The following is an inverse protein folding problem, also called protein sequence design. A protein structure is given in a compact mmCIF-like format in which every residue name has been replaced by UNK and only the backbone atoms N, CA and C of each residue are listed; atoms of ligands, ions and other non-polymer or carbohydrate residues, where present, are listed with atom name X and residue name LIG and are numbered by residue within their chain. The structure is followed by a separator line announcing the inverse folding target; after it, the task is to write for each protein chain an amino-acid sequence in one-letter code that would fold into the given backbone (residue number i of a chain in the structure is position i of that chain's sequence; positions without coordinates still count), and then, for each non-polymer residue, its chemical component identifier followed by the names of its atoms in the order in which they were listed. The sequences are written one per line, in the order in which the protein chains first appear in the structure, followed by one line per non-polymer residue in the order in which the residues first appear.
data_IF_155790255073
#
_entry.id   IF_155790255073
#
_cell.length_a   1.000
_cell.length_b   1.000
_cell.length_c   1.000
_cell.angle_alpha   90.00
_cell.angle_beta   90.00
_cell.angle_gamma   90.00
#
_symmetry.space_group_name_H-M   'P 1'
#
loop_
_entity.id
_entity.type
_entity.pdbx_description
1 polymer ?
#
# COMPACT_ATOMS: atom_id res chain seq x y z
N UNK A 1 -28.25 50.25 -15.60
CA UNK A 1 -28.44 49.01 -14.32
C UNK A 1 -28.79 48.21 -14.28
N UNK A 2 -28.00 47.50 -14.20
CA UNK A 2 -28.88 46.05 -14.80
C UNK A 2 -28.28 44.57 -13.14
N UNK A 3 -28.86 44.80 -12.59
CA UNK A 3 -29.33 43.77 -10.95
C UNK A 3 -29.61 42.35 -11.47
N UNK A 4 -28.65 41.74 -11.64
CA UNK A 4 -28.46 40.27 -11.20
C UNK A 4 -27.10 40.08 -11.09
N UNK A 5 -26.33 40.27 -10.07
CA UNK A 5 -25.33 39.41 -9.68
C UNK A 5 -26.17 38.06 -9.46
N UNK A 6 -26.04 36.87 -10.95
CA UNK A 6 -26.17 35.73 -10.31
C UNK A 6 -25.97 35.02 -8.86
N UNK A 7 -26.71 34.84 -8.23
CA UNK A 7 -26.75 34.79 -6.48
C UNK A 7 -25.74 33.26 -6.60
N UNK A 8 -24.46 33.69 -5.63
CA UNK A 8 -23.43 32.44 -5.87
C UNK A 8 -23.42 30.78 -5.85
N UNK A 9 -22.75 30.51 -6.07
CA UNK A 9 -22.12 29.41 -6.10
C UNK A 9 -23.17 27.91 -6.82
N UNK A 10 -23.18 27.47 -8.02
CA UNK A 10 -23.65 26.35 -8.09
C UNK A 10 -23.05 25.42 -7.08
N UNK A 11 -24.19 24.52 -6.34
CA UNK A 11 -23.60 23.82 -5.03
C UNK A 11 -22.90 22.76 -5.25
N UNK A 12 -21.70 23.06 -5.15
CA UNK A 12 -20.56 21.82 -4.93
C UNK A 12 -20.90 20.86 -3.47
N UNK A 13 -21.50 20.26 -3.81
CA UNK A 13 -22.28 19.50 -2.53
C UNK A 13 -22.02 17.71 -3.29
N UNK A 14 -20.94 17.77 -4.04
CA UNK A 14 -20.69 15.78 -4.22
C UNK A 14 -19.62 15.52 -3.69
N UNK A 15 -19.36 14.34 -2.83
CA UNK A 15 -18.41 13.82 -2.08
C UNK A 15 -18.20 12.38 -2.41
N UNK A 16 -17.33 11.78 -2.85
CA UNK A 16 -17.24 9.95 -2.67
C UNK A 16 -17.18 9.45 -1.43
N UNK A 17 -17.69 7.94 -1.17
CA UNK A 17 -17.22 7.33 -0.11
C UNK A 17 -15.70 7.24 0.23
N UNK A 18 -15.37 6.99 1.53
CA UNK A 18 -14.03 6.49 1.45
C UNK A 18 -13.70 5.26 1.33
N UNK A 19 -12.75 5.71 0.00
CA UNK A 19 -12.07 3.61 -0.95
C UNK A 19 -11.04 2.96 0.70
N UNK A 20 -11.03 3.07 1.76
CA UNK A 20 -10.02 2.50 2.69
C UNK A 20 -9.35 1.94 2.14
N UNK A 21 -8.16 2.89 1.22
CA UNK A 21 -6.91 2.59 0.40
C UNK A 21 -5.99 3.09 2.32
N UNK A 22 -4.88 2.72 2.03
CA UNK A 22 -3.50 3.07 3.11
C UNK A 22 -2.64 1.60 3.09
N UNK A 23 -2.08 1.35 3.91
CA UNK A 23 -1.26 0.45 4.73
C UNK A 23 -2.11 -0.39 5.31
N UNK A 24 -1.83 -1.50 5.43
CA UNK A 24 -2.84 -2.83 6.02
C UNK A 24 -1.52 -3.64 7.09
N UNK A 25 -0.84 -3.68 6.91
CA UNK A 25 0.93 -4.19 7.59
C UNK A 25 1.49 -3.63 7.88
N UNK A 26 2.07 -3.15 9.21
CA UNK A 26 2.81 -2.45 9.34
C UNK A 26 4.34 -2.60 9.29
N UNK A 27 5.77 -2.37 9.36
CA UNK A 27 7.01 -3.45 9.60
C UNK A 27 7.02 -3.83 10.41
N UNK A 28 7.91 -5.26 10.95
CA UNK A 28 7.89 -5.68 11.64
C UNK A 28 6.62 -6.77 11.88
N UNK A 29 5.21 -6.59 11.24
CA UNK A 29 4.62 -7.94 11.50
C UNK A 29 4.33 -8.98 10.55
N UNK A 30 4.07 -9.96 11.55
CA UNK A 30 3.36 -11.48 11.16
C UNK A 30 2.63 -11.47 10.05
N UNK A 31 2.83 -12.01 8.01
CA UNK A 31 2.09 -12.07 7.88
C UNK A 31 1.40 -13.35 7.25
N UNK A 32 0.64 -13.87 6.90
CA UNK A 32 0.74 -14.99 5.61
C UNK A 32 0.63 -14.82 4.47
N UNK A 33 1.16 -15.84 3.53
CA UNK A 33 1.05 -15.72 2.13
C UNK A 33 -0.59 -15.31 1.79
N UNK A 34 -0.47 -14.63 1.08
CA UNK A 34 -2.11 -13.94 0.37
C UNK A 34 -2.41 -12.82 1.03
N UNK A 35 -1.75 -12.42 2.53
CA UNK A 35 -2.45 -11.04 3.20
C UNK A 35 -1.88 -9.78 2.07
N UNK A 36 -3.43 -8.71 2.29
CA UNK A 36 -2.95 -7.70 1.76
C UNK A 36 -2.19 -6.81 2.77
N UNK A 37 -0.60 -6.55 2.63
CA UNK A 37 -0.21 -5.15 2.77
C UNK A 37 -0.23 -3.80 2.95
N UNK A 38 -0.81 -3.49 1.49
CA UNK A 38 -1.22 -2.00 1.22
C UNK A 38 -2.16 -1.78 -0.05
N UNK A 39 -2.99 -1.03 0.03
CA UNK A 39 -4.40 -1.09 -0.88
C UNK A 39 -3.82 0.91 -1.61
N UNK A 40 -3.75 0.41 -2.75
CA UNK A 40 -2.97 2.20 -2.81
C UNK A 40 -3.80 2.22 -4.38
N UNK A 41 -3.50 4.12 -4.46
CA UNK A 41 -3.32 4.46 -5.50
C UNK A 41 -2.19 4.75 -7.06
N UNK A 42 -2.06 3.39 -7.59
CA UNK A 42 -1.01 3.74 -8.09
C UNK A 42 0.26 3.03 -7.02
N UNK A 43 1.48 3.12 -8.05
CA UNK A 43 2.83 2.61 -6.94
C UNK A 43 3.27 3.47 -6.43
N UNK A 44 2.62 3.44 -5.02
CA UNK A 44 3.50 4.64 -3.91
C UNK A 44 4.71 3.80 -3.23
N UNK A 45 4.05 2.42 -3.31
CA UNK A 45 5.17 1.23 -2.87
C UNK A 45 5.04 0.36 -3.54
N UNK A 46 6.31 -0.35 -3.70
CA UNK A 46 6.80 -1.21 -4.87
C UNK A 46 6.72 -2.50 -4.26
N UNK A 47 6.56 -3.09 -4.79
CA UNK A 47 6.80 -4.96 -4.70
C UNK A 47 8.44 -5.08 -4.33
N UNK A 48 8.66 -5.70 -3.50
CA UNK A 48 10.04 -5.98 -3.00
C UNK A 48 10.16 -7.50 -2.77
N UNK A 49 10.76 -8.22 -2.21
CA UNK A 49 11.14 -9.70 -1.92
C UNK A 49 9.84 -10.29 -1.19
N UNK A 50 9.52 -11.38 -2.05
CA UNK A 50 8.33 -12.18 -1.51
C UNK A 50 6.85 -11.31 -1.72
N UNK A 51 7.15 -10.41 -2.51
CA UNK A 51 5.67 -9.54 -2.61
C UNK A 51 4.80 -9.52 -3.80
N UNK A 52 3.93 -9.77 -4.02
CA UNK A 52 2.99 -9.69 -5.37
C UNK A 52 2.38 -8.12 -5.53
N UNK A 53 2.33 -8.04 -6.96
CA UNK A 53 1.10 -6.94 -7.60
C UNK A 53 0.19 -7.40 -7.89
N UNK A 54 -1.18 -6.46 -7.62
CA UNK A 54 -2.26 -6.99 -8.29
C UNK A 54 -2.77 -5.76 -8.92
N UNK A 55 -3.67 -5.98 -9.93
CA UNK A 55 -4.05 -4.92 -11.23
C UNK A 55 -4.37 -3.76 -10.65
N UNK A 56 -4.92 -3.33 -9.48
CA UNK A 56 -5.09 -2.54 -8.84
C UNK A 56 -3.90 -1.89 -7.98
N UNK A 57 -2.47 -2.01 -8.56
CA UNK A 57 -1.48 -1.97 -7.54
C UNK A 57 -1.58 -2.22 -6.21
N UNK A 58 -2.91 -3.09 -5.26
CA UNK A 58 -2.37 -3.61 -3.86
C UNK A 58 -1.45 -4.61 -4.28
N UNK A 59 -0.50 -4.05 -2.84
CA UNK A 59 0.47 -5.30 -2.43
C UNK A 59 0.17 -6.90 -1.58
N UNK A 60 0.19 -7.53 -1.92
CA UNK A 60 0.38 -8.67 -1.08
C UNK A 60 1.38 -10.07 -0.66
N UNK A 61 1.76 -10.11 0.10
CA UNK A 61 2.13 -11.21 0.88
C UNK A 61 2.42 -12.62 -0.24
N UNK A 62 3.44 -12.85 -0.90
CA UNK A 62 3.94 -14.63 -1.16
C UNK A 62 3.77 -15.89 -0.20
N UNK A 63 4.75 -15.34 0.62
CA UNK A 63 4.97 -15.87 2.24
C UNK A 63 4.93 -15.76 2.90
N UNK A 64 4.64 -16.37 4.37
CA UNK A 64 4.77 -16.02 5.49
C UNK A 64 5.98 -16.04 6.07
N UNK A 65 5.50 -14.80 6.55
CA UNK A 65 6.93 -13.72 7.77
C UNK A 65 6.56 -13.01 7.95
N UNK A 66 7.85 -11.57 8.14
CA UNK A 66 7.70 -10.58 8.64
C UNK A 66 8.29 -9.82 7.53
N UNK A 67 7.05 -8.24 7.61
CA UNK A 67 7.27 -6.86 6.40
C UNK A 67 8.28 -6.44 6.66
N UNK A 68 9.02 -6.01 6.02
CA UNK A 68 10.00 -5.12 6.00
C UNK A 68 9.74 -3.74 5.07
N UNK A 69 10.13 -2.93 5.30
CA UNK A 69 10.04 -1.19 4.53
C UNK A 69 11.31 -0.97 3.83
N UNK A 70 11.67 -0.37 3.12
CA UNK A 70 13.08 -0.21 2.41
C UNK A 70 12.91 0.55 1.81
N UNK A 71 13.80 1.86 1.77
CA UNK A 71 14.35 3.06 0.47
C UNK A 71 15.25 2.33 0.24
N UNK A 72 15.30 2.52 -1.64
CA UNK A 72 16.20 2.09 -2.38
C UNK A 72 16.41 3.54 -3.09
N UNK A 73 17.63 3.99 -3.66
CA UNK A 73 18.11 4.43 -4.83
C UNK A 73 18.78 6.42 -4.25
N UNK A 74 19.30 6.86 -5.27
CA UNK A 74 19.82 8.01 -4.48
C UNK A 74 18.65 9.47 -4.84
N UNK A 75 18.59 10.48 -4.31
CA UNK A 75 18.39 11.69 -4.50
C UNK A 75 16.86 11.91 -4.87
N UNK A 76 16.35 12.51 -5.92
CA UNK A 76 14.95 12.37 -6.23
C UNK A 76 14.46 11.21 -7.12
N UNK A 77 15.33 10.09 -7.15
CA UNK A 77 14.57 8.65 -7.65
C UNK A 77 14.49 7.70 -6.04
N UNK A 78 14.31 8.14 -5.01
CA UNK A 78 14.16 7.51 -4.11
C UNK A 78 12.70 6.40 -4.06
N UNK A 79 12.95 5.39 -4.05
CA UNK A 79 11.54 4.61 -4.38
C UNK A 79 11.47 3.39 -3.02
N UNK A 80 10.25 3.39 -2.22
CA UNK A 80 9.95 2.93 -0.85
C UNK A 80 9.41 0.89 -1.40
N UNK A 81 10.12 0.39 -0.97
CA UNK A 81 9.95 -1.06 -1.64
C UNK A 81 9.09 -2.11 -0.30
N UNK A 82 8.04 -2.25 -0.12
CA UNK A 82 7.63 -3.54 1.03
C UNK A 82 8.10 -5.19 0.46
N UNK A 83 9.25 -5.34 1.55
CA UNK A 83 9.65 -6.88 1.19
C UNK A 83 8.78 -7.89 2.73
N UNK A 84 8.66 -9.24 2.41
CA UNK A 84 8.62 -9.55 3.35
C UNK A 84 9.60 -10.65 3.19
N UNK A 85 10.09 -10.57 5.20
CA UNK A 85 11.80 -11.73 4.64
C UNK A 85 10.66 -13.06 5.34
N UNK A 86 11.21 -14.48 5.00
CA UNK A 86 10.42 -15.59 5.51
C UNK A 86 10.82 -15.70 6.72
N UNK A 87 10.28 -16.01 7.93
CA UNK A 87 11.17 -16.83 9.40
C UNK A 87 11.26 -18.10 8.80
N UNK A 88 11.61 -18.64 7.53
CA UNK A 88 12.56 -20.02 7.86
C UNK A 88 13.59 -20.06 8.33
N UNK A 89 13.76 -20.51 9.33
CA UNK A 89 15.09 -20.77 10.81
C UNK A 89 14.86 -21.34 11.70
N UNK A 90 13.55 -22.25 11.98
CA UNK A 90 12.91 -22.74 12.96
C UNK A 90 11.53 -23.58 12.57
N UNK A 91 11.56 -24.67 12.13
CA UNK A 91 10.76 -25.94 13.06
C UNK A 91 10.60 -26.93 11.28
N UNK A 92 12.37 -27.75 11.14
CA UNK A 92 12.20 -28.87 11.06
C UNK A 92 13.48 -29.66 10.94
N UNK A 93 14.06 -29.69 11.91
CA UNK A 93 15.43 -30.27 12.18
C UNK A 93 15.26 -30.91 13.66
N UNK A 94 13.79 -31.11 13.93
CA UNK A 94 13.45 -31.55 15.08
C UNK A 94 11.98 -32.70 14.84
N UNK A 95 12.44 -33.91 13.96
CA UNK A 95 11.77 -35.32 13.80
C UNK A 95 13.02 -36.25 12.82
#
# INVERSE_FOLDING_TARGET
MAHKKAFGSSRNGRDSQGQRRGVKKFGGELVKAGNILVRQVGSTFHAGLNVGTGRDFTLFSKVSGHVQFIKKGSGKHKRKYISVIADDAAVSASV
#
